data_IF_289080069287
#
_entry.id   IF_289080069287
#
_cell.length_a   1.000
_cell.length_b   1.000
_cell.length_c   1.000
_cell.angle_alpha   90.00
_cell.angle_beta   90.00
_cell.angle_gamma   90.00
#
_symmetry.space_group_name_H-M   'P 1'
#
loop_
_entity.id
_entity.type
_entity.pdbx_description
1 polymer ?
#
# COMPACT_ATOMS: atom_id res chain seq x y z
N UNK A 1 18.18 2.43 0.09
CA UNK A 1 17.02 3.60 0.71
C UNK A 1 17.52 4.93 0.46
N UNK A 2 19.05 5.32 1.11
CA UNK A 2 18.80 6.45 1.01
C UNK A 2 19.19 6.90 -1.05
N UNK A 3 19.37 6.14 -1.59
CA UNK A 3 19.56 6.64 -3.13
C UNK A 3 18.14 7.10 -3.61
N UNK A 4 17.32 6.22 -2.66
CA UNK A 4 15.76 6.11 -3.18
C UNK A 4 14.92 7.37 -2.53
N UNK A 5 15.64 8.65 -1.74
CA UNK A 5 15.25 9.84 -1.18
C UNK A 5 14.66 9.20 -0.04
N UNK A 6 14.40 8.46 0.86
CA UNK A 6 13.96 7.92 2.04
C UNK A 6 15.07 8.40 3.04
N UNK A 7 14.42 9.52 4.12
CA UNK A 7 15.14 10.14 4.43
C UNK A 7 15.73 8.83 6.24
N UNK A 8 16.70 9.55 6.52
CA UNK A 8 17.23 8.54 7.75
C UNK A 8 16.27 7.89 9.28
N UNK A 9 15.18 9.13 9.40
CA UNK A 9 14.18 8.76 10.22
C UNK A 9 13.36 8.13 9.81
N UNK A 10 13.05 8.17 8.64
CA UNK A 10 11.98 7.42 8.16
C UNK A 10 12.35 5.45 7.97
N UNK A 11 14.12 5.68 7.54
CA UNK A 11 14.51 4.51 7.83
C UNK A 11 14.49 3.71 9.33
N UNK A 12 14.68 4.77 10.05
CA UNK A 12 14.70 4.31 11.74
C UNK A 12 13.47 3.48 11.93
N UNK A 13 12.29 4.45 11.47
CA UNK A 13 10.43 4.09 11.83
C UNK A 13 9.99 3.03 11.30
N UNK A 14 11.01 2.09 10.55
CA UNK A 14 10.68 0.87 9.55
C UNK A 14 11.57 -0.15 9.56
N UNK A 15 12.40 -0.52 10.65
CA UNK A 15 13.13 -1.45 10.45
C UNK A 15 13.00 -2.59 9.52
N UNK A 16 12.36 -3.07 9.13
CA UNK A 16 12.53 -3.84 7.69
C UNK A 16 12.42 -2.89 6.50
N UNK A 17 13.30 -1.83 6.80
CA UNK A 17 13.66 -1.23 4.98
C UNK A 17 15.50 -1.58 5.34
N UNK A 18 16.03 -2.07 6.67
CA UNK A 18 17.47 -2.18 6.52
C UNK A 18 17.49 -3.72 6.45
N UNK A 19 16.71 -4.51 6.34
CA UNK A 19 16.68 -6.37 6.11
C UNK A 19 16.79 -6.76 4.63
N UNK A 20 15.93 -5.81 3.60
CA UNK A 20 15.93 -6.22 2.12
C UNK A 20 17.20 -5.61 1.35
N UNK A 21 17.15 -6.18 0.31
CA UNK A 21 18.63 -5.52 0.00
C UNK A 21 18.47 -4.51 -1.18
N UNK A 22 18.96 -3.51 -1.79
CA UNK A 22 18.79 -2.71 -2.91
C UNK A 22 18.50 -3.21 -3.86
N UNK A 23 18.59 -4.33 -4.62
CA UNK A 23 18.28 -4.18 -5.73
C UNK A 23 16.51 -4.87 -5.85
N UNK A 24 16.28 -5.72 -5.15
CA UNK A 24 14.81 -5.78 -4.22
C UNK A 24 13.57 -4.60 -4.08
N UNK A 25 14.45 -3.72 -3.42
CA UNK A 25 14.31 -2.09 -3.13
C UNK A 25 13.95 -1.55 -4.62
N UNK A 26 14.95 -1.21 -5.21
CA UNK A 26 15.10 -0.41 -6.75
C UNK A 26 13.66 -1.73 -7.55
N UNK A 27 13.10 -2.38 -7.71
CA UNK A 27 12.56 -3.13 -8.48
C UNK A 27 11.25 -2.71 -8.10
N UNK A 28 10.92 -2.92 -6.22
CA UNK A 28 9.49 -2.65 -6.10
C UNK A 28 9.36 -0.87 -6.10
N UNK A 29 10.71 0.02 -5.91
CA UNK A 29 10.37 1.22 -6.75
C UNK A 29 9.72 1.35 -7.97
N UNK A 30 10.39 0.59 -8.90
CA UNK A 30 9.93 0.98 -10.50
C UNK A 30 9.06 0.37 -10.48
N UNK A 31 8.25 -0.82 -10.04
CA UNK A 31 6.81 -1.41 -10.30
C UNK A 31 5.49 -0.30 -9.33
N UNK A 32 6.31 0.36 -8.32
CA UNK A 32 5.20 1.43 -7.55
C UNK A 32 4.89 2.60 -9.05
N UNK A 33 6.06 3.07 -9.28
CA UNK A 33 6.17 4.36 -10.41
C UNK A 33 5.28 3.50 -11.72
N UNK A 34 5.31 2.81 -11.95
CA UNK A 34 4.40 1.68 -13.14
C UNK A 34 3.49 1.95 -12.82
N UNK A 35 2.97 1.63 -11.46
CA UNK A 35 1.89 1.49 -10.91
C UNK A 35 1.04 2.55 -10.80
N UNK A 36 1.63 3.59 -11.38
CA UNK A 36 1.25 4.96 -11.20
C UNK A 36 1.41 5.89 -9.78
N UNK A 37 2.02 5.05 -8.90
CA UNK A 37 2.31 6.42 -7.65
C UNK A 37 3.56 6.97 -7.75
N UNK A 38 3.17 8.04 -7.54
CA UNK A 38 3.67 9.32 -7.35
C UNK A 38 5.10 9.00 -6.34
N UNK A 39 6.48 9.51 -6.54
CA UNK A 39 7.15 9.29 -5.48
C UNK A 39 7.03 9.76 -4.04
N UNK A 40 6.78 11.05 -4.03
CA UNK A 40 6.53 11.55 -2.90
C UNK A 40 5.33 10.72 -1.67
N UNK A 41 4.47 9.95 -2.69
CA UNK A 41 3.84 8.87 -2.35
C UNK A 41 4.71 7.40 -1.30
N UNK A 42 5.47 7.49 -2.17
CA UNK A 42 6.40 6.35 -1.75
C UNK A 42 7.20 6.53 -0.78
N UNK A 43 7.89 7.33 -0.91
CA UNK A 43 8.42 8.42 0.39
C UNK A 43 7.51 8.36 1.88
N UNK A 44 6.30 8.57 1.80
CA UNK A 44 5.20 8.73 3.13
C UNK A 44 5.21 7.40 3.05
N UNK A 45 5.09 6.39 2.31
CA UNK A 45 5.04 5.17 2.94
C UNK A 45 5.97 3.85 2.44
N UNK A 46 7.12 4.45 3.40
CA UNK A 46 8.31 3.43 2.77
C UNK A 46 8.43 2.44 2.97
N UNK A 47 7.55 1.41 3.95
CA UNK A 47 7.30 0.18 3.74
C UNK A 47 7.27 -0.73 2.43
N UNK A 48 6.56 -0.24 1.82
CA UNK A 48 6.04 -0.40 0.55
C UNK A 48 7.63 -0.96 -0.29
N UNK A 49 8.45 -0.36 0.34
CA UNK A 49 9.90 -0.88 -1.03
C UNK A 49 10.82 -1.98 0.04
N UNK A 50 10.01 -2.23 1.13
CA UNK A 50 10.61 -3.61 2.11
C UNK A 50 9.25 -5.04 1.89
N UNK A 51 8.35 -4.27 0.61
CA UNK A 51 7.88 -5.76 0.23
C UNK A 51 8.56 -6.42 -0.84
N UNK A 52 7.78 -7.43 -1.02
CA UNK A 52 8.32 -8.33 -2.10
C UNK A 52 7.46 -7.58 -3.59
N UNK A 53 8.09 -7.50 -4.69
CA UNK A 53 7.21 -7.16 -6.07
C UNK A 53 6.00 -8.12 -6.29
N UNK A 54 6.34 -9.31 -6.46
CA UNK A 54 4.81 -10.49 -6.43
C UNK A 54 3.61 -10.24 -5.43
N UNK A 55 4.11 -9.52 -4.21
CA UNK A 55 3.30 -9.70 -3.21
C UNK A 55 2.32 -7.97 -3.59
N UNK A 56 3.32 -7.18 -3.99
CA UNK A 56 3.12 -5.89 -4.45
C UNK A 56 1.50 -6.17 -5.63
N UNK A 57 2.30 -6.62 -6.85
CA UNK A 57 1.30 -7.25 -8.10
C UNK A 57 0.60 -7.96 -7.75
N UNK A 58 0.47 -9.04 -6.87
CA UNK A 58 -1.31 -9.88 -5.99
C UNK A 58 -1.82 -8.67 -5.26
N UNK A 59 -1.66 -7.74 -4.90
CA UNK A 59 -2.35 -7.12 -3.74
C UNK A 59 -2.98 -5.98 -4.67
N UNK A 60 -2.06 -5.54 -5.40
CA UNK A 60 -2.94 -4.67 -6.66
C UNK A 60 -3.61 -5.02 -7.95
N UNK A 61 -3.64 -6.42 -8.52
CA UNK A 61 -4.71 -6.92 -8.86
C UNK A 61 -5.94 -7.45 -8.12
N UNK A 62 -5.67 -7.78 -6.61
CA UNK A 62 -6.76 -8.36 -5.98
C UNK A 62 -8.09 -6.82 -5.84
N UNK A 63 -7.02 -5.46 -5.61
CA UNK A 63 -7.89 -4.38 -5.84
C UNK A 63 -8.54 -4.16 -6.57
N UNK A 64 -8.03 -4.39 -8.16
CA UNK A 64 -8.80 -4.12 -9.16
C UNK A 64 -9.87 -4.91 -9.59
N UNK A 65 -9.74 -6.41 -8.77
CA UNK A 65 -11.02 -7.32 -9.60
C UNK A 65 -12.30 -6.90 -8.19
N UNK A 66 -11.88 -6.05 -6.91
CA UNK A 66 -12.69 -5.14 -5.89
C UNK A 66 -13.81 -4.22 -6.88
N UNK A 67 -12.81 -3.60 -7.81
CA UNK A 67 -13.27 -2.81 -8.77
C UNK A 67 -12.93 -1.29 -8.02
N UNK A 68 -11.89 -1.71 -7.40
CA UNK A 68 -10.92 -0.22 -7.04
C UNK A 68 -10.21 0.31 -8.22
N UNK A 69 -10.23 1.50 -8.48
CA UNK A 69 -9.76 2.21 -9.74
C UNK A 69 -8.41 2.39 -9.53
N UNK A 70 -7.83 2.10 -10.59
CA UNK A 70 -6.21 2.37 -10.40
C UNK A 70 -5.85 3.68 -9.76
N UNK A 71 -6.26 4.80 -9.82
CA UNK A 71 -6.15 6.13 -9.87
C UNK A 71 -6.38 6.05 -8.09
N UNK A 72 -7.44 5.69 -7.21
CA UNK A 72 -7.33 5.40 -6.09
C UNK A 72 -5.94 4.66 -5.37
N UNK A 73 -6.05 3.00 -6.07
CA UNK A 73 -4.97 2.78 -5.88
C UNK A 73 -3.53 3.44 -5.58
N UNK A 74 -2.91 4.73 -6.73
CA UNK A 74 -2.50 5.15 -6.70
C UNK A 74 -2.31 6.35 -5.98
N UNK A 75 -3.53 6.82 -5.54
CA UNK A 75 -3.49 8.11 -4.33
C UNK A 75 -3.12 7.52 -3.18
N UNK A 76 -3.95 6.03 -2.72
CA UNK A 76 -3.68 5.32 -1.52
C UNK A 76 -3.00 4.14 -1.90
N UNK A 77 -1.52 4.33 -1.49
CA UNK A 77 -0.75 3.08 -2.19
C UNK A 77 -0.43 2.28 -0.72
N UNK A 78 -1.19 3.12 0.99
CA UNK A 78 -0.96 2.12 1.41
C UNK A 78 -1.61 0.84 1.66
N UNK A 79 -2.71 0.38 0.51
CA UNK A 79 -3.44 -0.41 0.49
C UNK A 79 -3.42 -1.49 -0.09
N UNK A 80 -1.81 -1.44 -0.67
CA UNK A 80 -1.26 -2.56 -0.97
C UNK A 80 -0.66 -3.39 -0.13
N UNK A 81 -0.92 -2.79 1.06
CA UNK A 81 0.52 -3.75 2.45
C UNK A 81 -0.78 -4.46 2.93
N UNK A 82 -2.31 -4.40 2.33
CA UNK A 82 -2.88 -5.51 3.19
C UNK A 82 -3.27 -6.41 2.17
N UNK A 83 -3.30 -7.88 3.28
CA UNK A 83 -3.66 -9.21 2.67
C UNK A 83 -5.17 -8.76 1.77
N UNK A 84 -4.94 -9.41 0.59
CA UNK A 84 -6.52 -9.23 -0.19
C UNK A 84 -7.57 -10.00 0.39
N UNK A 85 -7.69 -10.48 0.90
CA UNK A 85 -8.54 -11.21 2.05
C UNK A 85 -9.34 -10.29 2.90
N UNK A 86 -8.47 -9.48 3.56
CA UNK A 86 -9.23 -8.42 4.59
C UNK A 86 -9.63 -7.47 3.78
N UNK A 87 -9.00 -7.25 2.67
CA UNK A 87 -9.87 -5.51 1.77
C UNK A 87 -10.82 -6.34 1.51
N UNK A 88 -10.47 -7.62 0.77
CA UNK A 88 -12.14 -8.40 0.02
C UNK A 88 -13.23 -8.43 1.26
N UNK A 89 -13.16 -9.05 2.60
CA UNK A 89 -14.15 -8.80 3.41
C UNK A 89 -14.70 -7.57 3.96
N UNK A 90 -14.05 -6.35 3.94
CA UNK A 90 -14.31 -5.43 4.64
C UNK A 90 -15.21 -4.87 3.80
N UNK A 91 -15.02 -4.77 2.44
CA UNK A 91 -15.64 -3.89 1.27
C UNK A 91 -16.82 -4.23 0.85
N UNK A 92 -17.01 -6.13 0.76
CA UNK A 92 -18.27 -6.75 0.92
C UNK A 92 -19.09 -6.20 1.85
N UNK A 93 -18.18 -6.10 3.32
CA UNK A 93 -19.22 -6.23 4.12
C UNK A 93 -19.58 -4.31 4.46
N UNK A 94 -19.09 -3.46 4.27
CA UNK A 94 -19.55 -2.31 4.05
C UNK A 94 -20.35 -2.36 2.52
N UNK A 95 -20.46 -2.98 1.78
CA UNK A 95 -21.41 -2.49 0.31
C UNK A 95 -22.42 -3.09 0.92
N UNK A 96 -22.60 -4.19 1.93
CA UNK A 96 -23.55 -4.88 2.40
C UNK A 96 -24.56 -3.87 3.35
N UNK A 97 -23.31 -3.18 4.27
CA UNK A 97 -24.39 -2.27 4.85
C UNK A 97 -24.94 -1.05 3.85
N UNK A 98 -24.48 -0.75 3.10
CA UNK A 98 -25.19 0.29 1.89
C UNK A 98 -23.94 1.33 1.92
N UNK A 99 -23.47 1.26 2.21
CA UNK A 99 -22.06 2.02 2.03
C UNK A 99 -21.61 1.71 0.49
N UNK A 100 -22.20 2.65 -0.27
CA UNK A 100 -22.08 2.58 -1.55
C UNK A 100 -20.51 3.57 -2.37
N UNK A 101 -19.59 4.39 -1.71
CA UNK A 101 -19.11 5.53 -2.05
C UNK A 101 -17.71 4.72 -1.46
N UNK A 102 -16.94 4.94 -2.49
CA UNK A 102 -15.63 3.64 -2.65
C UNK A 102 -14.84 4.98 -1.64
N UNK A 103 -14.82 5.47 -1.77
CA UNK A 103 -13.93 6.88 -0.54
C UNK A 103 -14.24 6.38 0.81
N UNK A 104 -15.47 6.00 1.34
CA UNK A 104 -15.83 6.18 2.52
C UNK A 104 -15.10 4.43 2.64
N UNK A 105 -15.50 3.46 2.13
CA UNK A 105 -14.91 2.02 1.98
C UNK A 105 -13.32 2.47 1.96
N UNK A 106 -12.47 2.95 1.52
CA UNK A 106 -11.05 3.03 1.41
C UNK A 106 -10.44 3.73 3.12
N UNK A 107 -11.42 4.76 3.27
CA UNK A 107 -11.07 5.28 4.74
C UNK A 107 -11.54 4.54 6.18
N UNK A 108 -12.13 3.59 5.42
CA UNK A 108 -12.73 2.76 7.15
C UNK A 108 -11.28 2.25 6.85
N UNK A 109 -10.93 1.25 6.02
CA UNK A 109 -9.58 0.24 5.54
C UNK A 109 -8.82 0.87 6.48
N UNK A 110 -8.54 2.03 5.71
CA UNK A 110 -7.61 3.52 6.87
C UNK A 110 -7.54 3.51 8.67
N UNK A 111 -8.65 3.14 8.82
CA UNK A 111 -8.93 3.27 10.00
C UNK A 111 -8.68 2.53 11.12
N UNK A 112 -9.10 1.38 10.74
CA UNK A 112 -9.09 0.22 11.25
C UNK A 112 -7.35 -0.34 11.66
N UNK A 113 -6.09 0.14 10.48
CA UNK A 113 -4.87 0.01 10.45
C UNK A 113 -4.09 0.97 11.91
N UNK A 114 -4.93 1.97 11.79
CA UNK A 114 -4.52 3.14 13.06
C UNK A 114 -4.42 2.22 14.59
N UNK A 115 -6.07 1.63 14.89
CA UNK A 115 -5.77 1.77 16.09
C UNK A 115 -5.71 -0.26 16.83
N UNK A 116 -4.49 -0.97 15.57
CA UNK A 116 -3.83 -1.76 15.77
C UNK A 116 -2.40 -1.43 15.96
N UNK A 117 -1.49 0.46 15.90
CA UNK A 117 -0.36 0.41 16.54
C UNK A 117 -0.14 0.95 17.67
N UNK A 118 -1.18 0.35 18.72
CA UNK A 118 -0.83 0.91 20.11
C UNK A 118 -0.37 -0.77 20.87
#
# INVERSE_FOLDING_TARGET
>A
MLKLGIKPEKIASYPQLLTIDEDTAKECYKLLRELGIKPIKIKKYPYLLASLPETIKRNYQSLLNLGIEPETIASEPYLLQFDPRFIKERYNSLRKLGIKREKNIILSISLSNRSKKD
#
